data_IF_845011895784
#
_entry.id   IF_845011895784
#
_cell.length_a   1.000
_cell.length_b   1.000
_cell.length_c   1.000
_cell.angle_alpha   90.00
_cell.angle_beta   90.00
_cell.angle_gamma   90.00
#
_symmetry.space_group_name_H-M   'P 1'
#
loop_
_entity.id
_entity.type
_entity.pdbx_description
1 polymer ?
#
# COMPACT_ATOMS: atom_id res chain seq x y z
N UNK A 1 -18.54 -77.13 25.83
CA UNK A 1 -17.54 -76.80 25.88
C UNK A 1 -17.51 -76.74 27.43
N UNK A 2 -16.95 -77.24 28.23
CA UNK A 2 -16.97 -77.08 29.66
C UNK A 2 -16.41 -75.98 30.54
N UNK A 3 -16.82 -74.87 30.67
CA UNK A 3 -16.61 -73.71 31.25
C UNK A 3 -15.37 -73.59 32.53
N UNK A 4 -15.37 -74.98 32.99
CA UNK A 4 -13.85 -75.37 33.84
C UNK A 4 -12.91 -75.45 32.92
N UNK A 5 -12.64 -75.74 32.08
CA UNK A 5 -11.84 -76.47 31.37
C UNK A 5 -11.31 -74.81 30.30
N UNK A 6 -11.76 -74.12 30.46
CA UNK A 6 -11.45 -73.25 29.53
C UNK A 6 -10.97 -71.88 30.93
N UNK A 7 -11.50 -72.39 31.68
CA UNK A 7 -10.48 -71.06 33.15
C UNK A 7 -9.85 -71.83 33.42
N UNK A 8 -9.12 -72.88 33.22
CA UNK A 8 -7.78 -73.65 33.65
C UNK A 8 -6.94 -73.28 32.52
N UNK A 9 -7.30 -73.26 31.26
CA UNK A 9 -6.06 -73.05 30.39
C UNK A 9 -6.22 -71.75 29.72
N UNK A 10 -7.08 -70.61 30.21
CA UNK A 10 -6.61 -69.20 30.65
C UNK A 10 -6.07 -68.72 32.06
N UNK A 11 -5.22 -69.60 32.46
CA UNK A 11 -4.74 -69.00 33.93
C UNK A 11 -3.18 -70.11 33.42
N UNK A 12 -3.64 -70.77 32.58
CA UNK A 12 -1.74 -71.31 32.44
C UNK A 12 -1.24 -70.56 30.95
N UNK A 13 -2.11 -68.98 30.57
CA UNK A 13 -1.30 -68.27 29.54
C UNK A 13 -0.30 -67.02 30.41
N UNK A 14 0.87 -67.36 30.02
CA UNK A 14 1.55 -66.83 30.70
C UNK A 14 1.56 -64.67 30.64
N UNK A 15 1.48 -64.05 31.44
CA UNK A 15 1.42 -62.64 31.86
C UNK A 15 2.24 -62.07 30.94
N UNK A 16 3.64 -62.38 30.29
CA UNK A 16 3.88 -61.46 29.64
C UNK A 16 2.86 -61.49 27.96
N UNK A 17 2.38 -62.82 27.45
CA UNK A 17 1.39 -62.98 26.40
C UNK A 17 0.64 -61.87 26.47
N UNK A 18 -0.27 -61.82 27.49
CA UNK A 18 -1.16 -60.68 28.17
C UNK A 18 -0.66 -59.33 27.60
N UNK A 19 0.49 -58.95 28.66
CA UNK A 19 1.13 -57.88 28.21
C UNK A 19 1.57 -57.45 26.50
N UNK A 20 2.26 -58.23 26.03
CA UNK A 20 2.60 -57.85 24.95
C UNK A 20 1.57 -57.72 23.91
N UNK A 21 0.23 -58.30 23.82
CA UNK A 21 -0.84 -58.26 22.92
C UNK A 21 -2.03 -56.57 23.23
N UNK A 22 -1.56 -56.30 24.58
CA UNK A 22 -1.78 -54.93 25.15
C UNK A 22 -1.14 -54.12 24.83
N UNK A 23 0.07 -54.02 25.22
CA UNK A 23 1.28 -53.35 23.84
C UNK A 23 1.39 -53.27 22.73
N UNK A 24 0.90 -54.03 22.17
CA UNK A 24 0.87 -54.46 20.36
C UNK A 24 -0.46 -53.49 20.04
N UNK A 25 -2.05 -53.52 20.35
CA UNK A 25 -3.27 -52.56 20.93
C UNK A 25 -2.41 -51.42 21.10
N UNK A 26 -1.82 -50.92 21.59
CA UNK A 26 -1.76 -49.44 22.17
C UNK A 26 -0.76 -48.83 21.14
N UNK A 27 0.24 -49.79 20.68
CA UNK A 27 1.43 -49.15 19.77
C UNK A 27 1.00 -49.09 18.18
N UNK A 28 -0.15 -49.86 18.27
CA UNK A 28 -0.65 -49.86 16.64
C UNK A 28 -2.04 -48.53 15.99
N UNK A 29 -2.52 -48.44 17.91
CA UNK A 29 -3.07 -47.15 17.65
C UNK A 29 -2.32 -45.47 17.39
N UNK A 30 -1.41 -45.96 18.22
CA UNK A 30 -0.32 -44.59 18.70
C UNK A 30 -0.05 -44.49 17.54
N UNK A 31 0.58 -45.10 16.50
CA UNK A 31 1.28 -45.15 14.81
C UNK A 31 -0.07 -44.42 13.87
N UNK A 32 -1.31 -44.77 14.36
CA UNK A 32 -2.62 -45.03 13.60
C UNK A 32 -2.54 -43.37 13.39
N UNK A 33 -2.54 -42.80 15.00
CA UNK A 33 -2.68 -41.52 15.14
C UNK A 33 -1.55 -40.54 14.70
N UNK A 34 -0.57 -41.18 14.55
CA UNK A 34 1.01 -39.82 14.18
C UNK A 34 0.57 -39.98 12.43
N UNK A 35 0.22 -41.26 12.47
CA UNK A 35 0.07 -40.99 10.81
C UNK A 35 -0.66 -39.92 10.25
N UNK A 36 -2.27 -40.55 10.97
CA UNK A 36 -3.21 -39.61 10.41
C UNK A 36 -2.78 -37.66 11.00
N UNK A 37 -2.12 -37.75 12.18
CA UNK A 37 -1.95 -36.22 11.73
C UNK A 37 -0.57 -35.92 11.31
N UNK A 38 0.28 -36.54 10.73
CA UNK A 38 1.31 -36.15 9.79
C UNK A 38 0.31 -36.06 8.17
N UNK A 39 -0.17 -36.78 7.79
CA UNK A 39 -1.10 -36.48 6.73
C UNK A 39 -1.87 -35.08 6.78
N UNK A 40 -2.70 -34.70 8.38
CA UNK A 40 -3.18 -33.46 8.02
C UNK A 40 -2.55 -32.22 8.37
N UNK A 41 -1.54 -32.87 8.61
CA UNK A 41 -0.20 -31.33 8.79
C UNK A 41 -0.24 -31.25 7.66
N UNK A 42 0.54 -32.24 6.55
CA UNK A 42 0.88 -32.17 5.46
C UNK A 42 -0.17 -31.36 4.58
N UNK A 43 -1.35 -31.85 4.38
CA UNK A 43 -2.61 -30.94 4.09
C UNK A 43 -2.95 -29.72 4.40
N UNK A 44 -2.71 -29.32 5.34
CA UNK A 44 -2.80 -28.01 5.80
C UNK A 44 -1.58 -27.25 5.07
N UNK A 45 -0.37 -27.34 5.38
CA UNK A 45 0.47 -26.96 4.56
C UNK A 45 0.42 -26.74 3.42
N UNK A 46 -0.09 -27.47 2.61
CA UNK A 46 -0.13 -27.66 1.35
C UNK A 46 -1.37 -26.57 0.95
N UNK A 47 -2.14 -26.61 1.56
CA UNK A 47 -3.39 -25.85 1.25
C UNK A 47 -3.33 -24.17 1.99
N UNK A 48 -2.15 -24.24 3.04
CA UNK A 48 -1.48 -22.33 3.47
C UNK A 48 -0.27 -22.21 2.02
N UNK A 49 -0.05 -23.00 1.78
CA UNK A 49 0.88 -22.96 0.22
C UNK A 49 -0.10 -22.54 -0.75
N UNK A 50 -1.13 -23.17 -1.13
CA UNK A 50 -1.90 -22.58 -2.22
C UNK A 50 -2.70 -21.16 -1.87
N UNK A 51 -3.18 -21.07 -0.90
CA UNK A 51 -3.55 -19.47 -0.47
C UNK A 51 -2.70 -18.12 -0.29
N UNK A 52 -1.44 -18.94 0.15
CA UNK A 52 -0.22 -17.57 -0.14
C UNK A 52 -0.02 -17.37 -1.74
N UNK A 53 0.17 -19.02 -2.58
CA UNK A 53 0.24 -18.01 -4.20
C UNK A 53 -1.17 -17.53 -4.48
N UNK A 54 -2.06 -17.94 -4.40
CA UNK A 54 -3.17 -17.41 -4.73
C UNK A 54 -3.37 -15.59 -4.26
N UNK A 55 -3.07 -15.58 -3.17
CA UNK A 55 -2.35 -14.13 -2.61
C UNK A 55 -1.92 -13.25 -3.17
N UNK A 56 -1.06 -13.99 -3.21
CA UNK A 56 0.53 -13.36 -4.41
C UNK A 56 -0.09 -12.92 -5.57
N UNK A 57 -0.96 -13.40 -6.52
CA UNK A 57 -1.22 -13.66 -8.18
C UNK A 57 -2.43 -12.06 -7.37
N UNK A 58 -3.30 -12.17 -6.66
CA UNK A 58 -4.33 -11.41 -6.40
C UNK A 58 -3.94 -9.94 -6.56
N UNK A 59 -2.39 -9.50 -5.37
CA UNK A 59 -2.04 -8.31 -5.34
C UNK A 59 -0.99 -8.24 -6.20
N UNK A 60 -0.98 -8.82 -6.94
CA UNK A 60 -0.09 -8.10 -8.68
C UNK A 60 -0.68 -7.57 -9.10
N UNK A 61 0.12 -5.74 -9.65
CA UNK A 61 -0.09 -4.80 -10.90
C UNK A 61 -0.02 -5.65 -12.09
N UNK A 62 -0.94 -5.45 -12.98
CA UNK A 62 -0.74 -6.09 -13.99
C UNK A 62 -0.25 -4.67 -14.83
N UNK A 63 1.01 -4.92 -15.48
CA UNK A 63 1.72 -3.52 -16.12
C UNK A 63 1.89 -3.67 -17.57
N UNK A 64 2.17 -2.62 -18.28
CA UNK A 64 2.03 -2.76 -19.87
C UNK A 64 3.61 -2.85 -20.09
N UNK A 65 3.82 -3.49 -21.77
CA UNK A 65 4.83 -3.75 -22.08
C UNK A 65 6.22 -2.44 -22.05
N UNK A 66 5.50 -1.53 -21.19
CA UNK A 66 6.50 -0.02 -21.48
C UNK A 66 7.68 -0.08 -20.29
N UNK A 67 7.10 -1.30 -19.07
CA UNK A 67 7.88 -1.54 -18.05
C UNK A 67 8.38 -2.72 -18.21
N UNK A 68 9.70 -2.67 -18.08
CA UNK A 68 10.66 -3.59 -18.03
C UNK A 68 11.23 -4.08 -16.59
N UNK A 69 11.21 -5.18 -16.26
CA UNK A 69 12.23 -6.29 -15.49
C UNK A 69 11.69 -5.64 -14.16
N UNK A 70 10.67 -5.20 -13.81
CA UNK A 70 9.46 -4.59 -12.52
C UNK A 70 8.47 -5.50 -12.01
N UNK A 71 8.27 -5.72 -11.66
CA UNK A 71 7.24 -5.91 -10.60
C UNK A 71 6.38 -5.20 -9.63
N UNK A 72 5.38 -4.93 -9.75
CA UNK A 72 4.48 -4.18 -8.66
C UNK A 72 3.56 -4.81 -8.11
N UNK A 73 3.23 -5.03 -6.42
CA UNK A 73 2.14 -5.73 -6.27
C UNK A 73 1.68 -4.53 -4.68
N UNK A 74 0.30 -4.43 -4.35
CA UNK A 74 -0.55 -4.20 -3.33
C UNK A 74 0.37 -4.61 -1.90
N UNK A 75 0.80 -4.15 -0.79
CA UNK A 75 1.21 -4.47 0.58
C UNK A 75 0.54 -4.19 1.77
N UNK A 76 -0.07 -4.91 2.77
CA UNK A 76 -0.42 -4.69 4.30
C UNK A 76 0.41 -3.88 4.91
N UNK A 77 2.00 -4.41 4.89
CA UNK A 77 3.01 -4.44 5.62
C UNK A 77 4.14 -3.75 4.57
N UNK A 78 3.79 -2.60 4.37
CA UNK A 78 5.15 -1.65 4.08
C UNK A 78 6.58 -1.69 5.05
N UNK A 79 7.47 -2.03 4.57
CA UNK A 79 9.05 -2.13 5.61
C UNK A 79 9.85 -1.20 4.64
N UNK A 80 10.18 -0.26 5.18
CA UNK A 80 10.98 0.37 4.89
C UNK A 80 12.07 0.72 5.92
N UNK A 81 13.44 0.11 4.70
CA UNK A 81 15.01 0.32 5.20
C UNK A 81 14.85 1.85 4.82
N UNK A 82 15.35 2.55 5.69
CA UNK A 82 15.60 4.16 5.62
C UNK A 82 17.28 4.26 4.46
N UNK A 83 16.95 4.61 3.28
CA UNK A 83 17.86 4.57 2.32
C UNK A 83 17.87 5.70 1.31
N UNK A 84 17.29 6.71 1.64
CA UNK A 84 17.36 8.07 0.82
C UNK A 84 16.71 8.89 2.16
N UNK A 85 18.17 9.80 2.35
CA UNK A 85 17.89 11.68 2.21
C UNK A 85 17.85 12.26 1.81
N UNK A 86 16.75 12.61 0.79
CA UNK A 86 16.51 14.21 -0.31
C UNK A 86 16.45 15.08 0.78
N UNK A 87 16.95 15.88 0.27
CA UNK A 87 16.59 17.34 0.56
C UNK A 87 15.60 17.99 -0.33
N UNK A 88 14.73 18.70 -0.22
CA UNK A 88 13.45 19.77 -0.64
C UNK A 88 14.39 20.35 -1.14
N UNK A 89 14.07 20.60 -3.39
CA UNK A 89 14.79 22.06 -3.49
C UNK A 89 14.03 23.16 -3.13
N UNK A 90 14.51 24.28 -2.81
CA UNK A 90 13.82 25.97 -2.34
C UNK A 90 13.05 25.98 -3.67
N UNK A 91 11.86 26.13 -3.75
CA UNK A 91 11.06 26.93 -4.26
C UNK A 91 10.37 27.90 -4.12
N UNK A 92 9.66 28.91 -4.44
CA UNK A 92 8.90 30.04 -3.60
C UNK A 92 7.81 29.96 -4.41
N UNK A 93 6.71 30.10 -3.71
CA UNK A 93 5.40 30.15 -3.94
C UNK A 93 4.72 29.71 -4.98
N UNK A 94 5.64 30.89 -5.99
CA UNK A 94 5.14 31.15 -7.54
C UNK A 94 5.95 29.66 -8.70
N UNK A 95 6.70 29.66 -8.44
CA UNK A 95 7.40 28.31 -8.76
C UNK A 95 6.30 26.73 -8.19
N UNK A 96 6.19 26.88 -7.11
CA UNK A 96 5.03 25.67 -6.95
C UNK A 96 3.95 25.86 -7.34
N UNK A 97 3.72 26.53 -8.65
CA UNK A 97 2.41 26.77 -9.35
C UNK A 97 2.98 26.26 -10.44
N UNK A 98 4.20 26.45 -11.00
CA UNK A 98 4.41 26.94 -12.57
C UNK A 98 5.90 25.70 -12.91
N UNK A 99 6.52 25.44 -11.82
CA UNK A 99 7.81 24.47 -12.08
C UNK A 99 7.47 23.20 -12.83
N UNK A 100 6.96 22.79 -12.29
CA UNK A 100 5.59 21.38 -12.63
C UNK A 100 4.57 21.49 -13.31
N UNK A 101 4.08 20.66 -14.93
CA UNK A 101 2.91 20.73 -14.58
C UNK A 101 1.66 20.12 -13.37
N UNK A 102 0.95 20.55 -13.28
CA UNK A 102 0.48 19.85 -11.99
C UNK A 102 -1.33 20.28 -11.99
N UNK A 103 -2.06 19.24 -12.28
CA UNK A 103 -3.65 19.16 -11.75
C UNK A 103 -3.84 20.06 -10.67
N UNK A 104 -4.90 21.23 -10.58
CA UNK A 104 -5.07 21.23 -8.69
C UNK A 104 -6.87 21.40 -8.48
N UNK A 105 -6.90 20.43 -7.99
CA UNK A 105 -8.88 19.68 -7.10
C UNK A 105 -8.82 20.16 -5.93
N UNK A 106 -10.13 20.40 -5.62
CA UNK A 106 -10.48 20.00 -4.19
C UNK A 106 -11.43 18.78 -4.38
N UNK A 107 -11.08 17.70 -3.13
CA UNK A 107 -11.41 16.50 -3.65
C UNK A 107 -11.92 15.51 -1.97
N UNK A 108 -11.56 14.01 -1.96
CA UNK A 108 -12.24 13.52 -1.28
C UNK A 108 -11.43 11.97 -1.16
N UNK A 109 -10.65 11.67 -0.28
CA UNK A 109 -9.97 10.72 -0.40
C UNK A 109 -10.64 9.37 -0.17
N UNK A 110 -11.03 8.49 -0.91
CA UNK A 110 -11.98 7.12 -0.73
C UNK A 110 -11.34 5.88 -0.30
N UNK A 111 -9.80 5.58 -0.71
CA UNK A 111 -9.27 4.42 -0.41
C UNK A 111 -7.69 5.02 -0.52
N UNK A 112 -6.62 4.77 -0.10
CA UNK A 112 -5.20 4.45 -0.40
C UNK A 112 -4.60 2.87 -0.16
N UNK A 113 -3.88 2.59 -0.99
CA UNK A 113 -3.51 1.10 -0.84
C UNK A 113 -2.03 1.19 -1.44
N UNK A 114 -1.13 0.87 0.20
CA UNK A 114 0.02 0.49 -0.19
C UNK A 114 1.08 -0.24 -1.39
N UNK A 115 1.88 0.04 -1.95
CA UNK A 115 2.47 -0.99 -3.09
C UNK A 115 3.46 -1.25 -2.19
N UNK A 116 4.72 -2.46 -3.01
CA UNK A 116 5.79 -2.71 -3.13
C UNK A 116 5.95 -2.38 -4.62
N UNK A 117 7.07 -1.44 -5.46
CA UNK A 117 7.64 -1.67 -6.45
C UNK A 117 8.94 -2.51 -6.63
N UNK A 118 9.26 -3.67 -6.99
CA UNK A 118 10.72 -4.19 -6.88
C UNK A 118 11.02 -4.08 -8.20
N UNK A 119 12.47 -3.54 -8.13
CA UNK A 119 13.23 -2.96 -9.59
C UNK A 119 14.24 -4.05 -9.45
N UNK A 120 13.95 -5.55 -10.20
CA UNK A 120 15.16 -6.39 -9.80
C UNK A 120 15.94 -6.74 -9.29
N UNK A 121 14.80 -7.23 -7.87
CA UNK A 121 15.53 -6.98 -6.67
C UNK A 121 15.48 -5.85 -5.63
N UNK A 122 15.75 -4.77 -5.96
CA UNK A 122 15.44 -3.15 -5.37
C UNK A 122 13.92 -3.15 -5.02
N UNK A 123 13.88 -2.91 -3.48
CA UNK A 123 11.99 -2.67 -3.04
C UNK A 123 12.10 -1.65 -3.02
N UNK A 124 10.90 -0.49 -3.65
CA UNK A 124 10.84 0.87 -3.16
C UNK A 124 9.42 0.65 -2.77
N UNK A 125 8.84 1.25 -1.71
CA UNK A 125 7.93 1.55 -1.43
C UNK A 125 6.79 2.55 -1.17
N UNK A 126 5.76 2.95 -2.41
CA UNK A 126 4.65 3.68 -2.17
C UNK A 126 3.68 3.68 -2.12
N UNK A 127 2.58 4.51 -1.88
CA UNK A 127 1.31 4.74 -2.01
C UNK A 127 0.28 4.84 -3.22
N UNK A 128 -1.00 4.33 -3.69
CA UNK A 128 -1.91 4.71 -4.32
C UNK A 128 -2.73 5.34 -3.83
N UNK A 129 -3.09 6.74 -3.58
CA UNK A 129 -4.32 7.04 -3.40
C UNK A 129 -5.40 7.30 -4.68
N UNK A 130 -6.84 7.00 -4.40
CA UNK A 130 -8.07 6.58 -5.20
C UNK A 130 -8.72 8.26 -4.31
N UNK A 131 -8.89 9.41 -5.01
CA UNK A 131 -9.42 10.46 -4.93
C UNK A 131 -10.67 10.87 -5.72
N UNK A 132 -11.81 11.06 -5.27
CA UNK A 132 -12.88 11.62 -6.03
C UNK A 132 -12.58 12.94 -5.68
N UNK A 133 -13.13 13.56 -7.06
CA UNK A 133 -12.28 14.76 -7.53
C UNK A 133 -13.93 15.87 -7.11
N UNK A 134 -14.15 16.86 -5.94
CA UNK A 134 -15.08 17.61 -6.08
C UNK A 134 -15.47 19.51 -6.77
N UNK A 135 -14.11 19.84 -7.18
CA UNK A 135 -14.11 21.02 -7.55
C UNK A 135 -12.93 20.58 -8.51
N UNK A 136 -12.72 21.34 -9.72
CA UNK A 136 -11.21 22.01 -10.23
C UNK A 136 -10.89 23.06 -10.57
N UNK A 137 -9.63 23.36 -10.27
CA UNK A 137 -8.95 24.57 -10.30
C UNK A 137 -8.27 24.84 -11.51
N UNK A 138 -7.34 23.84 -11.71
CA UNK A 138 -6.61 23.52 -13.26
C UNK A 138 -6.63 22.25 -13.18
N UNK A 139 -6.44 22.01 -14.59
CA UNK A 139 -5.91 20.45 -15.39
C UNK A 139 -7.56 19.71 -16.04
N UNK A 140 -7.36 19.01 -16.45
CA UNK A 140 -8.10 17.76 -17.35
C UNK A 140 -8.82 16.84 -16.86
N UNK A 141 -9.09 16.74 -15.34
CA UNK A 141 -9.64 16.01 -14.78
C UNK A 141 -11.45 16.80 -14.39
N UNK A 142 -12.09 15.86 -14.44
CA UNK A 142 -13.99 16.43 -14.20
C UNK A 142 -14.04 16.37 -12.73
N UNK A 143 -15.49 17.03 -12.36
CA UNK A 143 -15.83 16.90 -11.14
C UNK A 143 -16.93 15.64 -10.88
N UNK A 144 -17.06 14.93 -10.13
CA UNK A 144 -17.51 13.41 -10.21
C UNK A 144 -16.03 12.20 -10.64
N UNK A 145 -15.29 12.35 -11.14
CA UNK A 145 -14.33 11.54 -11.40
C UNK A 145 -13.49 11.31 -10.07
N UNK A 146 -13.16 9.66 -10.25
CA UNK A 146 -12.54 9.45 -9.67
C UNK A 146 -10.76 9.29 -10.08
N UNK A 147 -9.78 9.62 -9.61
CA UNK A 147 -8.50 9.92 -10.26
C UNK A 147 -7.14 9.11 -8.91
N UNK A 148 -6.23 8.82 -9.46
CA UNK A 148 -5.22 7.87 -8.95
C UNK A 148 -4.41 8.86 -8.89
N UNK A 149 -3.55 8.65 -7.90
CA UNK A 149 -2.44 9.93 -7.54
C UNK A 149 -1.54 8.77 -6.77
N UNK A 150 -0.37 8.98 -6.93
CA UNK A 150 1.05 7.98 -6.47
C UNK A 150 1.67 8.93 -5.71
N UNK A 151 1.66 8.44 -4.01
CA UNK A 151 2.22 9.08 -2.85
C UNK A 151 3.89 9.03 -2.80
N UNK A 152 4.26 9.58 -2.42
CA UNK A 152 5.96 9.39 -2.42
C UNK A 152 6.63 8.14 -1.20
N UNK A 153 6.12 8.19 -0.60
CA UNK A 153 5.82 7.20 0.79
C UNK A 153 4.62 6.20 0.67
N UNK A 154 4.81 5.14 1.60
CA UNK A 154 3.64 4.39 1.75
C UNK A 154 2.90 4.73 3.03
N UNK A 155 1.87 4.96 3.37
CA UNK A 155 1.00 5.20 4.49
C UNK A 155 0.78 4.02 5.53
N UNK A 156 1.50 4.55 6.46
CA UNK A 156 1.14 3.94 7.67
C UNK A 156 1.36 4.33 9.07
N UNK A 157 0.73 3.97 10.22
CA UNK A 157 0.90 4.62 11.03
C UNK A 157 2.12 4.26 12.25
N UNK A 158 2.58 3.20 11.68
CA UNK A 158 4.11 3.01 12.42
C UNK A 158 5.04 3.74 11.74
N UNK A 159 5.05 4.17 10.19
CA UNK A 159 6.59 4.91 9.41
C UNK A 159 6.33 6.19 9.38
N UNK A 160 7.04 6.99 9.63
CA UNK A 160 7.39 8.42 9.17
C UNK A 160 8.88 8.28 7.91
N UNK A 161 8.50 9.19 7.33
CA UNK A 161 9.27 9.13 6.13
C UNK A 161 9.86 11.10 6.40
N UNK A 162 10.94 11.28 6.10
CA UNK A 162 11.66 12.94 6.52
C UNK A 162 10.89 13.37 4.86
N UNK A 163 10.00 14.87 4.95
CA UNK A 163 10.00 15.49 3.71
C UNK A 163 8.54 14.90 3.56
N UNK A 164 7.57 14.48 4.09
CA UNK A 164 6.34 13.72 3.59
C UNK A 164 5.27 13.97 4.82
N UNK A 165 5.51 14.64 5.87
CA UNK A 165 4.82 15.38 7.29
C UNK A 165 3.40 15.50 6.36
N UNK A 166 2.86 16.12 5.35
CA UNK A 166 1.23 16.38 4.77
C UNK A 166 0.79 15.06 4.30
N UNK A 167 1.48 14.73 3.44
CA UNK A 167 0.94 13.01 2.84
C UNK A 167 1.02 12.30 4.06
N UNK A 168 2.00 11.97 4.96
CA UNK A 168 1.55 11.15 5.97
C UNK A 168 0.05 11.25 6.98
N UNK A 169 -0.57 12.45 7.03
CA UNK A 169 -1.70 12.56 7.46
C UNK A 169 -2.63 12.13 6.49
N UNK A 170 -2.48 11.41 5.26
CA UNK A 170 -3.80 11.02 4.43
C UNK A 170 -4.21 10.17 4.57
N UNK A 171 -5.82 9.77 4.84
CA UNK A 171 -6.30 8.76 5.23
C UNK A 171 -7.81 8.95 4.08
N UNK A 172 -8.50 7.58 3.80
CA UNK A 172 -9.81 7.64 3.40
C UNK A 172 -10.53 8.35 4.53
N UNK A 173 -11.43 9.51 3.92
CA UNK A 173 -12.31 10.17 4.36
C UNK A 173 -11.65 11.62 4.69
N UNK A 174 -10.95 12.18 4.15
CA UNK A 174 -9.84 12.89 4.27
C UNK A 174 -10.56 13.97 2.89
N UNK A 175 -11.10 15.70 2.90
CA UNK A 175 -11.11 16.41 2.28
C UNK A 175 -9.67 16.95 2.26
N UNK A 176 -9.41 17.56 0.80
CA UNK A 176 -8.30 18.39 0.70
C UNK A 176 -8.13 19.01 -0.52
N UNK A 177 -7.10 20.31 -0.75
CA UNK A 177 -7.05 20.55 -2.35
C UNK A 177 -5.61 19.77 -2.48
N UNK A 178 -5.24 19.32 -3.78
CA UNK A 178 -4.64 18.61 -4.14
C UNK A 178 -4.01 19.09 -5.39
N UNK A 179 -2.53 18.78 -5.56
CA UNK A 179 -1.57 19.63 -6.83
C UNK A 179 -0.70 18.58 -7.35
N UNK A 180 -1.42 17.24 -7.38
CA UNK A 180 -0.13 16.77 -8.21
C UNK A 180 0.19 16.95 -9.77
N UNK A 181 1.04 15.88 -10.05
CA UNK A 181 1.84 16.24 -11.58
C UNK A 181 1.44 15.61 -12.33
N UNK A 182 1.03 15.70 -13.64
CA UNK A 182 0.88 15.51 -15.06
C UNK A 182 1.56 14.64 -15.54
N UNK A 183 1.55 13.20 -15.67
CA UNK A 183 2.76 12.45 -16.04
C UNK A 183 3.01 12.45 -17.63
N UNK A 184 3.85 13.31 -18.30
CA UNK A 184 4.16 12.79 -19.37
C UNK A 184 5.69 12.19 -19.70
N UNK A 185 5.92 11.69 -21.07
CA UNK A 185 6.55 10.64 -21.36
C UNK A 185 8.47 10.59 -20.65
N UNK A 186 8.38 11.67 -20.09
CA UNK A 186 9.63 12.09 -19.61
C UNK A 186 9.81 11.63 -17.98
N UNK A 187 8.60 11.92 -17.13
CA UNK A 187 8.16 12.20 -15.65
C UNK A 187 7.68 10.73 -15.42
N UNK A 188 6.84 10.37 -16.37
CA UNK A 188 6.36 8.71 -16.30
C UNK A 188 7.37 7.75 -16.08
N UNK A 189 8.36 7.89 -16.66
CA UNK A 189 9.55 6.82 -16.69
C UNK A 189 10.23 6.95 -15.58
N UNK A 190 10.41 5.62 -14.43
CA UNK A 190 11.18 5.75 -13.31
C UNK A 190 11.91 4.53 -13.61
N UNK A 191 13.57 4.47 -13.56
CA UNK A 191 14.29 3.64 -13.78
C UNK A 191 15.29 3.46 -12.86
N UNK A 192 15.46 2.41 -11.93
CA UNK A 192 16.20 1.81 -11.11
C UNK A 192 16.65 0.60 -11.17
N UNK A 193 18.23 0.12 -11.00
CA UNK A 193 18.72 -1.06 -10.86
C UNK A 193 18.77 -1.62 -12.02
N UNK A 194 18.23 -1.48 -13.51
CA UNK A 194 18.12 -1.81 -14.80
C UNK A 194 17.04 -2.27 -15.18
N UNK A 195 16.11 -2.27 -14.38
CA UNK A 195 14.64 -2.14 -14.78
C UNK A 195 14.11 -0.50 -14.74
N UNK A 196 12.75 -0.61 -15.47
CA UNK A 196 12.35 0.62 -15.74
C UNK A 196 10.88 0.53 -15.30
N UNK A 197 9.59 1.22 -14.70
CA UNK A 197 8.47 1.43 -14.70
C UNK A 197 7.73 2.87 -14.98
N UNK A 198 6.74 2.36 -15.86
CA UNK A 198 5.87 3.39 -16.43
C UNK A 198 4.96 3.82 -15.32
N UNK A 199 5.14 4.63 -14.71
CA UNK A 199 4.28 5.19 -13.39
C UNK A 199 2.84 5.19 -13.76
N UNK A 200 2.33 5.71 -14.74
CA UNK A 200 0.86 5.16 -15.47
C UNK A 200 0.29 4.50 -15.82
N UNK A 201 1.00 2.80 -15.60
CA UNK A 201 0.70 1.71 -15.25
C UNK A 201 0.08 1.79 -13.98
N UNK A 202 0.53 2.53 -12.79
CA UNK A 202 0.09 2.49 -11.17
C UNK A 202 -1.05 3.72 -10.86
N UNK A 203 -0.59 4.74 -11.69
CA UNK A 203 -1.93 6.13 -11.17
C UNK A 203 -1.97 7.25 -12.28
N UNK A 204 -2.79 7.93 -12.26
CA UNK A 204 -3.55 9.10 -13.55
C UNK A 204 -2.16 9.91 -13.78
N UNK A 205 -1.59 10.23 -11.92
CA UNK A 205 -0.67 11.59 -11.16
C UNK A 205 0.03 10.65 -10.20
N UNK A 206 1.01 11.92 -10.48
CA UNK A 206 2.28 11.46 -9.22
C UNK A 206 2.38 12.65 -8.29
N UNK A 207 2.63 12.78 -7.00
CA UNK A 207 2.83 14.08 -5.98
C UNK A 207 4.84 14.04 -6.41
N UNK A 208 5.08 15.51 -6.25
CA UNK A 208 6.05 16.34 -6.62
C UNK A 208 6.82 15.40 -5.42
N UNK A 209 6.36 16.03 -4.16
CA UNK A 209 6.78 15.30 -2.72
C UNK A 209 5.84 15.33 -1.81
N UNK A 210 5.95 14.98 -0.86
CA UNK A 210 4.86 14.96 0.40
C UNK A 210 4.73 16.03 1.48
N UNK A 211 5.48 17.18 1.38
CA UNK A 211 5.18 18.21 1.92
C UNK A 211 4.56 19.47 1.42
N UNK A 212 4.17 20.08 0.29
CA UNK A 212 4.09 20.85 -0.21
C UNK A 212 2.34 21.09 -1.06
N UNK A 213 2.76 19.61 -1.63
CA UNK A 213 1.46 19.64 -2.99
C UNK A 213 -0.04 18.95 -2.15
N UNK A 214 -0.26 19.38 -1.47
CA UNK A 214 -1.73 18.93 -0.90
C UNK A 214 -1.90 20.01 0.62
N UNK A 215 -3.45 20.25 0.76
CA UNK A 215 -3.66 21.22 1.92
C UNK A 215 -5.06 20.40 2.21
N UNK A 216 -4.86 19.40 3.52
CA UNK A 216 -5.81 18.52 4.01
C UNK A 216 -6.39 19.15 5.50
N UNK A 217 -7.54 18.72 5.03
CA UNK A 217 -8.85 19.00 6.42
C UNK A 217 -8.87 17.63 7.27
N UNK A 218 -7.98 17.66 8.05
CA UNK A 218 -8.21 17.07 9.11
C UNK A 218 -9.00 17.35 10.55
N UNK A 219 -9.19 15.76 11.23
CA UNK A 219 -9.56 15.94 12.99
C UNK A 219 -8.77 17.27 13.57
N UNK A 220 -7.84 17.30 13.41
CA UNK A 220 -6.98 18.02 13.97
C UNK A 220 -6.71 19.39 13.55
N UNK A 221 -7.49 19.99 12.60
CA UNK A 221 -7.41 21.14 11.67
C UNK A 221 -6.92 20.80 10.18
N UNK A 222 -6.56 22.24 9.79
CA UNK A 222 -6.01 22.53 8.37
C UNK A 222 -4.49 22.28 8.06
N UNK A 223 -3.79 20.90 7.81
CA UNK A 223 -2.33 20.11 7.08
C UNK A 223 -2.09 20.81 6.09
N UNK A 224 -1.09 21.29 5.66
CA UNK A 224 0.34 22.12 5.06
C UNK A 224 1.71 22.21 5.06
N UNK A 225 2.47 22.90 4.19
CA UNK A 225 3.43 23.26 4.06
C UNK A 225 3.71 24.65 4.80
N UNK A 226 3.04 24.89 5.71
CA UNK A 226 3.13 26.48 6.17
C UNK A 226 4.63 27.00 6.00
N UNK A 227 6.12 26.57 5.86
CA UNK A 227 6.67 27.43 5.79
C UNK A 227 7.17 27.49 4.22
N UNK A 228 6.46 26.26 3.00
CA UNK A 228 6.33 26.75 1.62
C UNK A 228 5.50 27.82 1.03
N UNK A 229 4.57 28.02 2.20
CA UNK A 229 3.15 29.15 1.85
C UNK A 229 3.24 29.82 2.53
N UNK A 230 3.92 30.84 2.73
CA UNK A 230 4.67 31.71 3.72
C UNK A 230 3.65 33.08 3.88
N UNK A 231 2.68 32.93 2.61
CA UNK A 231 1.54 34.12 2.59
C UNK A 231 0.51 33.55 3.05
N UNK A 232 0.43 32.60 3.34
CA UNK A 232 -1.16 31.56 3.98
C UNK A 232 -0.48 31.11 5.02
N UNK A 233 0.60 31.54 6.01
CA UNK A 233 0.89 30.39 6.58
C UNK A 233 -0.11 30.20 8.23
N UNK A 234 -0.67 31.26 8.19
CA UNK A 234 -2.01 31.62 9.52
C UNK A 234 -3.52 30.75 8.81
N UNK A 235 -3.44 30.61 7.85
CA UNK A 235 -5.07 29.85 7.17
C UNK A 235 -5.54 28.39 8.54
N UNK A 236 -6.78 28.88 8.48
CA UNK A 236 -7.36 27.63 9.23
C UNK A 236 -8.07 26.79 8.57
N UNK A 237 -8.27 27.24 7.41
CA UNK A 237 -9.55 26.16 6.82
C UNK A 237 -9.01 26.32 5.21
N UNK A 238 -9.75 24.89 4.31
CA UNK A 238 -9.32 25.14 3.34
C UNK A 238 -10.13 26.23 2.50
N UNK A 239 -11.24 26.98 2.66
CA UNK A 239 -11.99 28.09 1.77
C UNK A 239 -10.72 28.72 2.13
N UNK A 240 -9.93 29.62 3.02
CA UNK A 240 -8.53 30.63 2.85
C UNK A 240 -7.59 29.79 1.87
N UNK A 241 -7.24 28.72 1.80
CA UNK A 241 -6.00 27.94 0.54
C UNK A 241 -6.96 28.15 -0.61
N UNK A 242 -8.60 27.84 -0.30
CA UNK A 242 -8.74 27.81 -2.02
C UNK A 242 -8.91 29.27 -2.61
N UNK A 243 -9.46 29.84 -1.93
CA UNK A 243 -9.37 31.93 -1.87
C UNK A 243 -7.48 32.12 -2.97
N UNK A 244 -6.75 31.63 -1.87
CA UNK A 244 -5.09 31.38 -2.44
C UNK A 244 -5.16 31.03 -3.80
N UNK A 245 -5.51 29.45 -3.21
CA UNK A 245 -5.19 29.40 -4.90
C UNK A 245 -5.74 29.96 -6.33
N UNK A 246 -7.17 30.43 -6.27
CA UNK A 246 -7.72 31.40 -6.90
C UNK A 246 -7.17 32.49 -7.69
N UNK A 247 -6.76 33.12 -6.56
CA UNK A 247 -5.68 34.40 -6.89
C UNK A 247 -4.68 33.74 -7.68
N UNK A 248 -3.62 32.56 -7.05
CA UNK A 248 -2.72 32.83 -7.13
C UNK A 248 -2.71 32.51 -9.15
N UNK A 249 -4.08 31.25 -9.32
CA UNK A 249 -4.13 31.02 -10.67
C UNK A 249 -4.52 32.02 -11.84
N UNK A 250 -5.28 32.94 -11.30
CA UNK A 250 -5.58 34.39 -11.70
C UNK A 250 -3.97 35.57 -12.38
N UNK A 251 -3.24 35.26 -11.43
CA UNK A 251 -2.13 36.50 -10.96
C UNK A 251 -1.09 35.50 -12.28
N UNK A 252 -1.07 34.27 -12.19
CA UNK A 252 0.23 33.60 -13.11
C UNK A 252 -1.14 33.70 -14.68
N UNK A 253 -1.93 33.27 -14.41
CA UNK A 253 -2.60 32.62 -16.05
C UNK A 253 -3.70 33.77 -16.16
N UNK A 254 -4.18 34.91 -15.55
CA UNK A 254 -5.20 35.39 -15.88
C UNK A 254 -5.58 36.16 -17.21
N UNK A 255 -4.17 36.36 -17.93
CA UNK A 255 -4.05 37.00 -19.39
C UNK A 255 -3.99 36.33 -20.51
N UNK A 256 -4.27 34.44 -19.91
CA UNK A 256 -4.53 33.49 -21.27
C UNK A 256 -6.16 33.16 -21.36
N UNK A 257 -6.81 33.76 -20.66
CA UNK A 257 -8.56 33.03 -20.37
C UNK A 257 -9.07 34.06 -21.06
N UNK A 258 -8.73 35.14 -22.25
CA UNK A 258 -9.63 35.61 -22.83
C UNK A 258 -9.75 35.11 -24.14
#
# INVERSE_FOLDING_TARGET
MNVKKFSEAMGDVDDRYIVEAVSYKRKVAKSRIIRRAVIAAGIATVFLMVVSIINMQRNKIQLSDKSYNVAVRYTSNPFIFFRHSGSLIGLTEEELFTKFDTVIFKGTIKEIKNIVVDFNGEKEYRAIAQIEVGKVYRGTCSEGDTVSVMLPCPISGWIHVTDTSTVSEMKAGVTGIFMPMVLDDESALWMENGASLDKRDLADYDFVDGERYAFLETDSGLVFSRWAYASIADATTLDEVEEYIEKMLERLYGHEIK
#
